data_IF_218361137498
#
_entry.id   IF_218361137498
#
_cell.length_a   1.000
_cell.length_b   1.000
_cell.length_c   1.000
_cell.angle_alpha   90.00
_cell.angle_beta   90.00
_cell.angle_gamma   90.00
#
_symmetry.space_group_name_H-M   'P 1'
#
loop_
_entity.id
_entity.type
_entity.pdbx_description
1 polymer ?
#
# COMPACT_ATOMS: atom_id res chain seq x y z
N UNK A 1 -13.02 -50.83 -13.91
CA UNK A 1 -12.97 -49.46 -14.49
C UNK A 1 -13.28 -48.23 -13.53
N UNK A 2 -12.51 -47.75 -12.71
CA UNK A 2 -12.53 -46.37 -12.02
C UNK A 2 -11.18 -45.33 -11.64
N UNK A 3 -10.03 -46.25 -11.87
CA UNK A 3 -8.70 -45.41 -11.60
C UNK A 3 -8.49 -44.17 -11.61
N UNK A 4 -9.05 -43.67 -12.85
CA UNK A 4 -8.33 -42.28 -13.59
C UNK A 4 -9.18 -40.97 -12.75
N UNK A 5 -10.27 -41.18 -12.23
CA UNK A 5 -11.29 -40.07 -11.19
C UNK A 5 -10.75 -39.21 -9.90
N UNK A 6 -9.68 -40.71 -9.74
CA UNK A 6 -9.10 -39.96 -8.46
C UNK A 6 -7.65 -39.10 -8.14
N UNK A 7 -6.83 -39.09 -9.38
CA UNK A 7 -6.01 -38.15 -9.36
C UNK A 7 -6.22 -36.69 -9.62
N UNK A 8 -7.48 -36.48 -10.95
CA UNK A 8 -8.06 -35.36 -11.17
C UNK A 8 -8.81 -34.58 -9.81
N UNK A 9 -9.46 -35.72 -8.88
CA UNK A 9 -10.27 -34.84 -7.11
C UNK A 9 -8.83 -34.54 -6.82
N UNK A 10 -7.90 -35.44 -6.57
CA UNK A 10 -6.88 -34.48 -5.89
C UNK A 10 -6.28 -33.01 -5.94
N UNK A 11 -5.65 -33.07 -7.22
CA UNK A 11 -5.63 -31.82 -8.33
C UNK A 11 -6.20 -30.93 -7.99
N UNK A 12 -7.64 -31.08 -8.05
CA UNK A 12 -8.66 -30.18 -8.08
C UNK A 12 -8.62 -29.61 -6.45
N UNK A 13 -8.82 -30.53 -5.37
CA UNK A 13 -8.49 -29.86 -4.02
C UNK A 13 -7.80 -28.95 -3.81
N UNK A 14 -6.40 -29.52 -4.35
CA UNK A 14 -5.27 -29.15 -3.94
C UNK A 14 -5.33 -27.42 -4.35
N UNK A 15 -5.63 -27.09 -5.44
CA UNK A 15 -6.01 -25.81 -5.96
C UNK A 15 -6.39 -24.98 -5.37
N UNK A 16 -7.55 -25.03 -4.63
CA UNK A 16 -8.56 -24.59 -3.88
C UNK A 16 -8.33 -24.04 -2.32
N UNK A 17 -6.98 -25.02 -2.10
CA UNK A 17 -6.43 -24.75 -0.66
C UNK A 17 -5.70 -23.43 -0.84
N UNK A 18 -5.10 -22.46 -1.45
CA UNK A 18 -4.68 -21.64 -1.80
C UNK A 18 -4.72 -19.88 -1.95
N UNK A 19 -6.32 -20.01 -2.00
CA UNK A 19 -6.70 -18.92 -1.84
C UNK A 19 -6.79 -18.22 -0.62
N UNK A 20 -5.03 -17.63 -0.47
CA UNK A 20 -5.08 -16.34 0.56
C UNK A 20 -5.51 -15.17 0.04
N UNK A 21 -6.21 -14.51 0.89
CA UNK A 21 -6.52 -13.10 0.36
C UNK A 21 -5.08 -12.54 0.08
N UNK A 22 -5.12 -11.81 -0.55
CA UNK A 22 -3.57 -10.77 -1.32
C UNK A 22 -4.08 -9.21 -0.15
N UNK A 23 -3.84 -9.17 1.25
CA UNK A 23 -3.95 -7.71 1.60
C UNK A 23 -2.73 -6.78 0.99
N UNK A 24 -3.28 -5.77 0.54
CA UNK A 24 -2.39 -4.56 0.21
C UNK A 24 -1.31 -4.03 1.10
N UNK A 25 -0.23 -4.41 0.59
CA UNK A 25 0.78 -4.24 1.86
C UNK A 25 1.47 -3.04 1.36
N UNK A 26 1.13 -2.25 -0.03
CA UNK A 26 1.12 -1.04 -0.44
C UNK A 26 0.36 -0.32 -1.58
N UNK A 27 0.18 1.02 -0.42
CA UNK A 27 -0.29 1.63 -1.39
C UNK A 27 -0.29 3.32 -1.45
N UNK A 28 -0.51 3.54 -2.77
CA UNK A 28 -0.21 4.86 -3.48
C UNK A 28 -1.52 5.35 -2.79
N UNK A 29 -0.46 7.05 -2.31
CA UNK A 29 -0.88 8.03 -1.82
C UNK A 29 -0.91 9.62 -2.78
N UNK A 30 -1.68 10.54 -2.88
CA UNK A 30 -1.66 11.45 -3.15
C UNK A 30 -2.14 12.87 -2.24
N UNK A 31 -1.04 13.85 -2.37
CA UNK A 31 -1.85 14.77 -1.33
C UNK A 31 -1.74 16.44 -2.19
N UNK A 32 -2.58 17.04 -2.27
CA UNK A 32 -2.62 18.25 -3.05
C UNK A 32 -3.46 19.42 -2.29
N UNK A 33 -2.56 20.56 -1.56
CA UNK A 33 -3.09 22.02 -1.20
C UNK A 33 -3.99 22.54 -1.56
N UNK A 34 -5.18 22.84 -0.94
CA UNK A 34 -5.84 24.11 -1.79
C UNK A 34 -5.79 24.94 -1.92
N UNK A 35 -4.52 25.74 -2.23
CA UNK A 35 -4.19 26.77 -2.39
C UNK A 35 -3.02 26.29 -3.99
N UNK A 36 -3.13 25.18 -4.48
CA UNK A 36 -2.42 24.62 -5.09
C UNK A 36 -0.56 24.47 -4.75
N UNK A 37 -0.09 25.51 -3.86
CA UNK A 37 1.24 25.22 -3.41
C UNK A 37 2.01 24.33 -2.79
N UNK A 38 1.25 23.17 -2.51
CA UNK A 38 1.93 21.98 -2.25
C UNK A 38 1.05 20.72 -2.49
N UNK A 39 2.21 19.96 -3.24
CA UNK A 39 1.53 18.68 -3.85
C UNK A 39 2.82 17.85 -3.98
N UNK A 40 2.20 16.90 -3.34
CA UNK A 40 2.87 15.45 -3.58
C UNK A 40 2.43 14.02 -3.85
N UNK A 41 2.91 13.13 -4.24
CA UNK A 41 2.36 11.75 -4.79
C UNK A 41 3.70 10.64 -4.21
N UNK A 42 3.54 9.40 -3.94
CA UNK A 42 3.96 8.27 -3.66
C UNK A 42 3.28 7.16 -3.19
N UNK A 43 4.11 5.91 -2.85
CA UNK A 43 3.45 4.57 -2.21
C UNK A 43 4.25 4.49 -0.81
N UNK A 44 3.43 4.01 -0.39
CA UNK A 44 3.63 3.68 1.36
C UNK A 44 3.18 1.84 1.39
N UNK A 45 4.54 1.68 1.87
CA UNK A 45 4.38 0.12 2.72
C UNK A 45 4.22 0.19 3.72
N UNK A 46 2.71 -1.07 4.06
CA UNK A 46 2.50 -0.87 5.29
C UNK A 46 2.38 -2.24 6.09
N UNK A 47 2.27 -2.62 7.06
CA UNK A 47 2.38 -4.45 7.51
C UNK A 47 1.01 -3.86 8.65
N UNK A 48 0.13 -5.00 8.54
CA UNK A 48 -0.56 -5.05 9.40
C UNK A 48 -0.39 -5.07 10.84
N UNK A 49 -1.21 -4.50 11.65
CA UNK A 49 -0.89 -4.34 13.45
C UNK A 49 -2.51 -5.06 13.81
N UNK A 50 -2.74 -5.63 13.19
CA UNK A 50 -4.68 -5.78 14.10
C UNK A 50 -4.97 -4.91 13.54
N UNK A 51 -6.63 -4.97 13.92
CA UNK A 51 -8.09 -4.28 14.12
C UNK A 51 -8.00 -3.59 12.94
N UNK A 52 -7.76 -3.89 11.78
CA UNK A 52 -7.90 -2.85 10.18
C UNK A 52 -6.78 -1.90 10.43
N UNK A 53 -5.51 -2.03 11.29
CA UNK A 53 -4.81 -0.57 11.09
C UNK A 53 -3.54 -1.50 10.35
N UNK A 54 -2.20 -0.61 10.30
CA UNK A 54 -1.49 -0.79 9.21
C UNK A 54 -0.49 0.30 9.39
N UNK A 55 0.52 -0.29 10.42
CA UNK A 55 1.72 0.34 10.89
C UNK A 55 2.74 0.89 9.20
N UNK A 56 2.73 2.14 9.34
CA UNK A 56 3.33 2.28 7.68
C UNK A 56 4.91 2.40 7.94
N UNK A 57 5.78 1.65 7.07
CA UNK A 57 7.33 1.16 7.20
C UNK A 57 7.86 1.62 6.07
N UNK A 58 7.85 1.93 5.28
CA UNK A 58 8.18 2.54 4.20
C UNK A 58 7.53 3.59 3.43
N UNK A 59 8.10 4.74 2.51
CA UNK A 59 7.22 5.73 1.66
C UNK A 59 8.37 5.54 0.65
N UNK A 60 8.46 6.17 -0.39
CA UNK A 60 8.94 6.09 -1.33
C UNK A 60 7.58 7.23 -2.33
N UNK A 61 8.57 8.20 -2.98
CA UNK A 61 7.90 9.79 -3.54
C UNK A 61 9.01 10.15 -4.03
N UNK A 62 8.82 11.31 -5.30
CA UNK A 62 9.77 12.27 -6.06
C UNK A 62 9.90 13.44 -4.61
N UNK A 63 10.91 13.74 -4.77
CA UNK A 63 11.58 14.44 -3.22
C UNK A 63 11.67 13.67 -2.33
N UNK A 64 11.08 12.70 -2.05
CA UNK A 64 11.19 11.89 -0.69
C UNK A 64 12.11 11.28 -0.26
N UNK A 65 12.95 11.24 1.00
CA UNK A 65 14.00 10.47 1.19
C UNK A 65 14.24 9.75 2.30
N UNK A 66 13.10 10.27 2.98
CA UNK A 66 13.05 8.83 3.85
C UNK A 66 12.30 9.19 5.04
N UNK A 67 11.32 8.03 5.36
CA UNK A 67 10.53 7.89 6.06
C UNK A 67 10.57 8.78 7.92
N UNK A 68 10.38 9.38 8.36
CA UNK A 68 10.63 9.59 9.60
C UNK A 68 9.38 8.64 10.94
N UNK A 69 10.74 8.26 12.26
CA UNK A 69 10.08 7.34 13.36
C UNK A 69 8.96 7.97 13.68
N UNK A 70 7.80 6.73 13.95
CA UNK A 70 6.55 7.12 15.01
C UNK A 70 7.28 8.07 16.74
N UNK A 71 6.62 9.06 16.30
CA UNK A 71 6.83 10.08 17.88
C UNK A 71 7.90 10.91 17.43
N UNK A 72 8.79 11.17 16.36
CA UNK A 72 9.63 11.72 15.81
C UNK A 72 9.23 13.25 15.05
N UNK A 73 8.36 13.26 14.87
CA UNK A 73 7.85 14.62 14.55
C UNK A 73 6.62 15.03 14.24
N UNK A 74 6.20 15.74 14.70
CA UNK A 74 4.74 16.61 15.00
C UNK A 74 3.35 14.91 15.13
N UNK A 75 4.53 14.64 16.45
CA UNK A 75 3.82 13.83 17.50
C UNK A 75 3.01 12.53 16.48
N UNK A 76 3.65 12.31 14.91
CA UNK A 76 3.40 11.18 14.16
C UNK A 76 3.10 9.73 14.78
N UNK A 77 2.25 9.06 13.68
CA UNK A 77 2.27 7.07 14.79
C UNK A 77 2.55 6.48 13.17
N UNK A 78 2.57 6.70 12.18
CA UNK A 78 2.85 6.41 10.95
C UNK A 78 1.37 5.31 10.56
N UNK A 79 0.13 5.56 11.45
CA UNK A 79 -1.09 4.58 11.12
C UNK A 79 -1.83 4.77 10.07
N UNK A 80 -2.09 4.15 9.40
CA UNK A 80 -2.83 4.32 8.19
C UNK A 80 -4.02 3.11 8.35
N UNK A 81 -5.30 3.79 7.88
CA UNK A 81 -6.93 2.68 8.12
C UNK A 81 -7.63 2.70 6.59
N UNK A 82 -6.86 1.67 6.18
CA UNK A 82 -7.37 2.00 4.88
C UNK A 82 -8.95 1.97 4.50
N UNK A 83 -9.49 1.16 5.49
CA UNK A 83 -11.16 0.82 5.45
C UNK A 83 -11.89 1.59 6.17
N UNK A 84 -11.35 2.80 6.36
CA UNK A 84 -11.46 3.72 7.32
C UNK A 84 -11.71 5.24 6.75
N UNK A 85 -12.41 5.71 7.15
CA UNK A 85 -12.82 7.31 6.56
C UNK A 85 -12.92 8.21 8.23
N UNK A 86 -12.11 8.96 8.17
CA UNK A 86 -10.83 9.00 7.89
C UNK A 86 -9.74 8.07 7.57
N UNK A 87 -8.92 7.84 6.81
CA UNK A 87 -7.63 7.05 6.53
C UNK A 87 -6.59 6.89 6.89
N UNK A 88 -6.24 8.11 7.79
CA UNK A 88 -5.23 8.75 9.23
C UNK A 88 -5.57 9.34 10.01
N UNK A 89 -5.25 9.30 11.40
CA UNK A 89 -5.18 9.17 12.47
C UNK A 89 -4.83 11.25 12.73
N UNK A 90 -5.43 11.61 13.76
CA UNK A 90 -4.72 12.94 13.96
C UNK A 90 -3.16 13.24 14.09
N UNK A 91 -2.57 11.67 14.24
CA UNK A 91 -0.83 12.37 14.18
C UNK A 91 0.00 11.65 13.23
N UNK A 92 -1.17 11.19 12.21
CA UNK A 92 -0.95 10.92 11.00
C UNK A 92 0.90 9.97 10.73
N UNK A 93 1.55 10.31 9.32
CA UNK A 93 2.54 10.10 9.18
C UNK A 93 3.45 11.28 8.82
N UNK A 94 4.88 10.82 9.23
CA UNK A 94 5.72 11.56 8.76
C UNK A 94 6.87 11.53 8.00
N UNK A 95 7.39 11.91 6.59
CA UNK A 95 8.52 12.05 6.12
C UNK A 95 9.34 13.38 5.39
N UNK A 96 10.38 12.46 5.16
CA UNK A 96 11.70 14.10 4.97
C UNK A 96 11.48 14.28 2.75
N UNK A 97 11.12 15.42 2.60
CA UNK A 97 11.05 15.91 1.73
C UNK A 97 12.01 16.97 0.87
N UNK A 98 12.57 16.64 0.27
CA UNK A 98 13.90 17.28 -0.70
C UNK A 98 13.38 17.99 -2.24
N UNK A 99 13.44 19.36 -2.26
CA UNK A 99 13.08 20.30 -3.34
C UNK A 99 14.03 21.56 -3.66
N UNK A 100 15.04 20.92 -4.69
CA UNK A 100 16.12 21.45 -5.27
C UNK A 100 17.11 21.69 -3.71
N UNK A 101 17.98 23.24 -2.93
CA UNK A 101 18.23 22.98 -2.07
C UNK A 101 17.31 22.69 -0.89
N UNK A 102 16.37 23.12 -0.97
CA UNK A 102 15.38 22.83 0.57
C UNK A 102 14.81 21.78 1.11
N UNK A 103 15.54 21.42 2.25
CA UNK A 103 14.63 20.03 2.86
C UNK A 103 13.80 20.75 3.56
N UNK A 104 12.33 19.76 3.99
CA UNK A 104 11.27 19.83 4.44
C UNK A 104 10.65 18.68 5.36
N UNK A 105 10.77 18.40 6.84
CA UNK A 105 10.18 17.45 7.75
C UNK A 105 8.80 17.44 6.98
N UNK A 106 8.09 16.69 6.56
CA UNK A 106 6.50 17.00 6.29
C UNK A 106 5.48 16.08 7.60
N UNK A 107 4.93 16.57 7.90
CA UNK A 107 3.55 15.43 8.49
C UNK A 107 2.27 15.58 7.89
N UNK A 108 1.59 14.45 7.50
CA UNK A 108 0.29 14.69 6.78
C UNK A 108 -0.70 13.79 7.92
N UNK A 109 -1.79 14.21 8.22
CA UNK A 109 -2.45 14.09 9.17
C UNK A 109 -4.03 14.39 8.70
N UNK A 110 -5.03 14.05 9.68
CA UNK A 110 -6.42 14.25 9.90
C UNK A 110 -6.50 14.37 11.18
N UNK A 111 -6.81 15.84 11.50
CA UNK A 111 -7.71 16.96 12.88
C UNK A 111 -9.12 16.14 13.31
N UNK A 112 -10.14 15.43 13.08
CA UNK A 112 -11.33 14.93 12.64
C UNK A 112 -12.06 16.04 11.98
N UNK A 113 -11.82 17.27 11.39
CA UNK A 113 -12.07 18.39 10.77
C UNK A 113 -11.93 17.98 9.38
N UNK A 114 -10.78 17.84 8.61
CA UNK A 114 -10.02 17.58 7.25
C UNK A 114 -8.57 17.08 7.14
N UNK A 115 -7.99 16.94 6.49
CA UNK A 115 -6.61 16.69 6.33
C UNK A 115 -5.79 17.86 6.30
N UNK A 116 -4.57 17.66 6.75
CA UNK A 116 -3.55 18.86 6.60
C UNK A 116 -2.46 18.36 6.16
N UNK A 117 -0.86 19.10 5.70
CA UNK A 117 -0.18 18.86 5.87
C UNK A 117 0.91 19.93 6.92
N UNK A 118 1.30 19.19 7.71
CA UNK A 118 2.74 20.45 8.66
C UNK A 118 3.74 20.41 8.00
N UNK A 119 4.43 21.34 7.80
CA UNK A 119 5.69 21.73 7.24
C UNK A 119 6.44 22.21 7.88
N UNK A 120 8.08 21.59 7.73
CA UNK A 120 9.10 22.61 8.45
C UNK A 120 10.37 22.35 8.19
N UNK A 121 10.80 23.82 7.62
CA UNK A 121 12.02 23.65 6.61
C UNK A 121 13.25 23.52 7.62
N UNK A 122 13.80 23.41 6.99
CA UNK A 122 15.58 23.90 7.92
C UNK A 122 16.11 24.78 8.95
N UNK A 123 15.15 26.10 8.31
CA UNK A 123 15.44 27.55 9.44
C UNK A 123 14.55 27.33 10.36
N UNK A 124 13.47 25.71 10.44
CA UNK A 124 12.40 26.07 11.76
C UNK A 124 11.51 26.64 11.26
N UNK A 125 11.25 27.25 10.34
CA UNK A 125 9.96 27.70 9.43
C UNK A 125 9.13 26.61 9.41
N UNK A 126 7.72 26.64 10.20
CA UNK A 126 6.42 26.01 10.14
C UNK A 126 5.37 27.03 9.39
N UNK A 127 4.60 25.68 8.83
CA UNK A 127 3.69 25.99 7.81
C UNK A 127 2.52 25.30 8.08
N UNK A 128 1.00 25.21 8.53
CA UNK A 128 0.16 24.05 8.23
C UNK A 128 -1.04 24.43 7.08
N UNK A 129 -1.06 23.86 5.99
CA UNK A 129 -1.97 24.16 4.90
C UNK A 129 -3.03 22.85 4.84
N UNK A 130 -3.90 23.52 4.71
CA UNK A 130 -5.25 22.16 4.12
C UNK A 130 -5.07 21.74 2.43
N UNK A 131 -5.31 20.31 3.22
CA UNK A 131 -4.86 19.57 1.98
C UNK A 131 -5.98 18.26 1.65
N UNK A 132 -6.34 17.79 0.04
CA UNK A 132 -6.87 16.74 -0.01
C UNK A 132 -5.40 15.94 0.15
N UNK A 133 -6.25 14.43 0.67
CA UNK A 133 -5.48 13.34 0.63
C UNK A 133 -6.69 12.37 -0.17
N UNK A 134 -5.74 11.22 -0.79
CA UNK A 134 -6.08 10.34 -1.24
C UNK A 134 -5.22 9.07 -1.41
N UNK A 135 -5.62 7.90 -1.15
CA UNK A 135 -5.08 6.25 -0.96
C UNK A 135 -5.71 6.12 -1.78
N UNK A 136 -5.22 5.22 -2.39
CA UNK A 136 -5.25 3.49 -3.16
C UNK A 136 -4.39 2.50 -2.85
N UNK A 137 -5.59 1.23 -2.77
CA UNK A 137 -4.73 0.41 -2.34
C UNK A 137 -4.18 -0.47 -3.42
N UNK A 138 -2.51 -0.97 -3.30
CA UNK A 138 -2.28 -1.59 -5.31
C UNK A 138 -2.23 -3.25 -4.02
N UNK A 139 -3.06 -4.05 -5.29
CA UNK A 139 -3.23 -4.82 -4.97
C UNK A 139 -2.58 -5.70 -6.20
N UNK A 140 -1.19 -6.39 -5.80
CA UNK A 140 -0.86 -7.12 -7.41
C UNK A 140 -1.56 -8.12 -7.68
N UNK A 141 -1.21 -8.29 -8.96
CA UNK A 141 -2.08 -9.52 -9.61
C UNK A 141 -1.89 -10.79 -9.14
N UNK A 142 -2.83 -11.59 -8.76
CA UNK A 142 -2.68 -12.89 -8.19
C UNK A 142 -1.78 -13.69 -9.02
N UNK A 143 -1.24 -14.74 -8.52
CA UNK A 143 -0.24 -15.13 -9.16
C UNK A 143 -0.92 -16.68 -9.84
N UNK A 144 -2.21 -16.45 -9.50
CA UNK A 144 -3.13 -17.67 -9.83
C UNK A 144 -3.38 -17.34 -11.16
N UNK A 145 -3.26 -16.17 -12.20
CA UNK A 145 -3.47 -15.98 -13.57
C UNK A 145 -2.08 -16.92 -13.80
N UNK A 146 -1.09 -16.48 -13.22
CA UNK A 146 0.12 -17.71 -14.04
C UNK A 146 -0.04 -19.47 -13.39
N UNK A 147 -0.85 -19.60 -12.79
CA UNK A 147 -1.08 -21.09 -12.24
C UNK A 147 -1.72 -21.09 -13.31
N UNK A 148 -3.41 -20.54 -13.39
CA UNK A 148 -4.31 -21.23 -14.42
C UNK A 148 -3.36 -21.23 -15.52
N UNK A 149 -2.69 -20.15 -16.63
CA UNK A 149 -2.27 -20.61 -17.91
C UNK A 149 -0.91 -21.63 -17.38
N UNK A 150 -0.12 -21.97 -16.57
CA UNK A 150 0.53 -23.42 -16.52
C UNK A 150 -0.14 -24.35 -16.92
N UNK A 151 -1.35 -24.27 -15.91
CA UNK A 151 -2.64 -25.47 -15.79
C UNK A 151 -3.23 -25.95 -16.99
N UNK A 152 -3.51 -24.69 -17.59
CA UNK A 152 -4.13 -25.27 -18.71
C UNK A 152 -3.23 -25.62 -20.15
N UNK A 153 -1.75 -24.84 -19.82
CA UNK A 153 -0.57 -25.62 -21.04
C UNK A 153 -0.13 -27.21 -20.02
N UNK A 154 -0.49 -27.29 -18.91
CA UNK A 154 0.27 -28.96 -18.16
C UNK A 154 -0.95 -29.95 -18.76
N UNK A 155 -2.31 -29.64 -18.23
CA UNK A 155 -3.22 -30.25 -19.17
C UNK A 155 -3.64 -30.73 -20.66
N UNK A 156 -3.16 -29.69 -21.53
CA UNK A 156 -3.07 -29.59 -22.95
C UNK A 156 -1.93 -30.82 -23.42
N UNK A 157 -0.76 -30.43 -22.97
CA UNK A 157 0.39 -31.78 -22.65
C UNK A 157 0.00 -32.79 -22.39
N UNK A 158 -0.27 -33.35 -21.40
CA UNK A 158 -0.99 -34.66 -20.76
C UNK A 158 -1.94 -35.33 -21.74
N UNK A 159 -2.97 -34.26 -22.46
CA UNK A 159 -4.38 -34.85 -23.59
C UNK A 159 -2.97 -35.56 -24.93
N UNK A 160 -2.27 -35.22 -24.87
CA UNK A 160 -1.59 -35.03 -26.04
C UNK A 160 -0.39 -36.68 -25.97
N UNK A 161 -0.06 -36.79 -24.91
CA UNK A 161 0.24 -38.44 -24.73
C UNK A 161 -0.39 -39.29 -24.39
N UNK A 162 -1.51 -39.54 -24.81
CA UNK A 162 -2.65 -40.68 -24.92
C UNK A 162 -3.12 -41.10 -26.48
N UNK A 163 -2.62 -39.95 -27.40
CA UNK A 163 -2.79 -40.36 -28.76
C UNK A 163 -2.23 -40.78 -29.92
N UNK A 164 -0.93 -41.94 -29.03
CA UNK A 164 -0.36 -42.66 -29.66
C UNK A 164 0.04 -44.30 -29.52
#
# INVERSE_FOLDING_TARGET
MNSFRLPITIALLCVLAFTGSAYANTYDFSVTGSSGTFSGAGTLTATSIGSGEYLITAITGTGVTGLIAPGSFNGNDDLLFPSSLPQLSSNGFSFIDVNGPDKFDVNIFNNGSGYFAYLQDEDHFTETVPVTFALTATIPEPSTLILLSTGIFGLTGVVRRNSF
#
